data_IF_764313993454
#
_entry.id   IF_764313993454
#
_cell.length_a   1.000
_cell.length_b   1.000
_cell.length_c   1.000
_cell.angle_alpha   90.00
_cell.angle_beta   90.00
_cell.angle_gamma   90.00
#
_symmetry.space_group_name_H-M   'P 1'
#
loop_
_entity.id
_entity.type
_entity.pdbx_description
1 polymer ?
#
# COMPACT_ATOMS: atom_id res chain seq x y z
N UNK A 1 8.82 66.46 1.65
CA UNK A 1 9.49 65.50 1.18
C UNK A 1 8.75 64.36 2.06
N UNK A 2 8.32 63.46 0.73
CA UNK A 2 8.00 62.40 1.76
C UNK A 2 7.72 60.98 0.30
N UNK A 3 8.99 60.10 0.32
CA UNK A 3 8.94 59.08 -0.34
C UNK A 3 8.23 58.41 0.17
N UNK A 4 6.70 57.50 -0.97
CA UNK A 4 6.52 56.33 -0.60
C UNK A 4 7.28 55.45 -1.70
N UNK A 5 8.25 54.16 -1.70
CA UNK A 5 8.66 53.18 -2.48
C UNK A 5 7.28 52.24 -2.25
N UNK A 6 7.18 51.44 -3.73
CA UNK A 6 5.96 50.33 -3.38
C UNK A 6 6.95 49.26 -2.53
N UNK A 7 5.64 48.19 -2.52
CA UNK A 7 6.44 46.88 -1.99
C UNK A 7 6.30 46.11 -3.38
N UNK A 8 7.41 45.57 -2.59
CA UNK A 8 8.23 44.29 -3.41
C UNK A 8 7.39 42.69 -3.14
N UNK A 9 7.00 42.74 -4.45
CA UNK A 9 6.22 40.75 -4.60
C UNK A 9 7.42 40.48 -4.20
N UNK A 10 7.38 39.35 -3.45
CA UNK A 10 8.26 38.40 -3.33
C UNK A 10 7.69 37.16 -3.09
N UNK A 11 6.98 35.87 -3.64
CA UNK A 11 6.43 35.10 -3.69
C UNK A 11 7.02 34.13 -4.79
N UNK A 12 6.98 32.98 -3.61
CA UNK A 12 7.46 31.79 -4.01
C UNK A 12 8.74 31.35 -4.36
N UNK A 13 9.63 31.45 -3.80
CA UNK A 13 11.10 30.28 -4.26
C UNK A 13 10.69 29.06 -3.31
N UNK A 14 9.99 28.05 -4.04
CA UNK A 14 10.59 26.38 -3.78
C UNK A 14 9.39 25.76 -4.99
N UNK A 15 10.26 24.68 -5.25
CA UNK A 15 10.31 23.90 -6.42
C UNK A 15 10.48 23.92 -8.02
N UNK A 16 11.66 24.02 -8.64
CA UNK A 16 12.32 23.82 -9.91
C UNK A 16 13.26 22.99 -9.61
N UNK A 17 13.67 22.74 -9.14
CA UNK A 17 14.91 21.33 -9.23
C UNK A 17 14.23 20.54 -10.59
N UNK A 18 14.74 21.47 -11.66
CA UNK A 18 14.80 20.84 -13.17
C UNK A 18 15.81 20.02 -12.65
N UNK A 19 15.40 18.79 -12.29
CA UNK A 19 16.69 17.44 -12.66
C UNK A 19 17.52 17.33 -13.86
N UNK A 20 17.85 17.98 -14.16
CA UNK A 20 18.96 17.63 -15.47
C UNK A 20 19.19 16.43 -15.61
N UNK A 21 18.36 15.63 -16.24
CA UNK A 21 18.78 14.20 -16.19
C UNK A 21 19.91 14.49 -17.73
N UNK A 22 20.65 13.47 -17.27
CA UNK A 22 21.56 13.73 -18.28
C UNK A 22 20.54 13.39 -19.75
N UNK A 23 21.02 14.13 -20.79
CA UNK A 23 20.47 13.98 -22.35
C UNK A 23 21.34 12.85 -22.65
N UNK A 24 20.27 11.93 -23.54
CA UNK A 24 21.16 10.46 -24.03
C UNK A 24 21.24 11.20 -25.77
N UNK A 25 22.40 11.71 -25.33
CA UNK A 25 22.81 12.09 -26.53
C UNK A 25 23.92 10.63 -26.70
N UNK A 26 23.34 10.33 -28.16
CA UNK A 26 24.48 9.14 -28.64
C UNK A 26 23.17 8.45 -29.32
N UNK A 27 23.87 7.27 -30.45
CA UNK A 27 22.84 6.49 -30.93
C UNK A 27 22.70 5.49 -30.63
N UNK A 28 21.60 5.37 -30.21
CA UNK A 28 20.89 4.29 -29.57
C UNK A 28 20.45 3.71 -28.10
N UNK A 29 20.39 3.19 -27.34
CA UNK A 29 20.24 2.66 -26.27
C UNK A 29 19.29 2.00 -25.52
N UNK A 30 19.05 1.56 -24.02
CA UNK A 30 17.95 1.17 -23.59
C UNK A 30 17.40 2.36 -22.80
N UNK A 31 16.28 2.54 -22.89
CA UNK A 31 15.66 3.54 -22.31
C UNK A 31 14.43 3.27 -21.09
N UNK A 32 14.93 2.61 -20.17
CA UNK A 32 14.20 2.48 -19.03
C UNK A 32 13.44 3.11 -18.00
N UNK A 33 13.35 4.61 -17.97
CA UNK A 33 13.09 5.23 -16.89
C UNK A 33 11.45 5.53 -17.34
N UNK A 34 10.46 5.99 -16.45
CA UNK A 34 9.11 6.03 -16.44
C UNK A 34 8.70 7.16 -17.50
N UNK A 35 9.89 8.15 -17.51
CA UNK A 35 9.85 9.65 -18.51
C UNK A 35 11.39 9.43 -19.10
N UNK A 36 11.82 10.20 -20.22
CA UNK A 36 12.51 10.57 -20.69
C UNK A 36 13.05 11.56 -21.88
N UNK A 37 14.37 12.16 -21.65
CA UNK A 37 14.70 13.33 -23.40
C UNK A 37 15.27 13.70 -22.48
N UNK A 38 16.05 14.77 -23.62
CA UNK A 38 15.50 15.07 -24.75
C UNK A 38 16.78 13.60 -25.50
N UNK A 39 15.51 13.01 -26.60
CA UNK A 39 16.39 11.80 -27.06
C UNK A 39 16.52 12.51 -28.82
N UNK A 40 17.86 12.41 -29.17
CA UNK A 40 18.20 13.50 -30.13
C UNK A 40 19.14 12.10 -31.50
N UNK A 41 19.07 12.69 -32.35
CA UNK A 41 19.78 12.17 -33.23
C UNK A 41 21.21 12.33 -33.19
N UNK A 42 22.05 11.40 -33.49
CA UNK A 42 23.60 11.84 -33.80
C UNK A 42 24.15 13.39 -33.57
N UNK A 43 24.86 14.30 -33.13
CA UNK A 43 25.57 15.65 -33.54
C UNK A 43 24.33 15.95 -33.02
N UNK A 44 22.62 16.10 -32.89
CA UNK A 44 21.78 17.27 -32.42
C UNK A 44 22.66 17.98 -31.44
N UNK A 45 22.08 19.24 -31.80
CA UNK A 45 21.09 20.12 -32.88
C UNK A 45 22.19 20.60 -34.08
N UNK A 46 22.91 20.22 -34.10
CA UNK A 46 23.66 19.74 -35.69
C UNK A 46 23.13 18.89 -36.57
N UNK A 47 23.73 18.88 -37.65
CA UNK A 47 23.51 17.65 -38.77
C UNK A 47 23.91 16.09 -38.11
N UNK A 48 22.81 15.18 -37.76
CA UNK A 48 23.17 13.80 -38.27
C UNK A 48 24.30 13.20 -39.46
N UNK A 49 25.00 12.79 -39.43
CA UNK A 49 25.76 11.72 -39.91
C UNK A 49 25.62 10.55 -41.50
N UNK A 50 26.15 10.66 -42.21
CA UNK A 50 25.96 9.29 -42.96
C UNK A 50 25.97 8.11 -42.24
N UNK A 51 25.12 6.89 -42.84
CA UNK A 51 25.22 5.67 -42.80
C UNK A 51 24.63 5.11 -41.18
N UNK A 52 23.96 6.20 -40.86
CA UNK A 52 23.38 6.01 -38.76
C UNK A 52 22.65 4.45 -39.43
N UNK A 53 22.88 3.92 -38.53
CA UNK A 53 21.56 2.98 -37.98
C UNK A 53 21.89 2.54 -36.11
N UNK A 54 20.65 4.15 -36.02
CA UNK A 54 20.91 4.24 -34.32
C UNK A 54 19.45 3.11 -34.15
N UNK A 55 19.29 2.44 -32.61
CA UNK A 55 18.45 1.65 -31.88
C UNK A 55 17.89 2.18 -30.72
N UNK A 56 17.20 2.68 -30.40
CA UNK A 56 16.25 2.58 -29.01
C UNK A 56 15.45 2.12 -28.85
N UNK A 57 15.18 1.06 -27.42
CA UNK A 57 14.45 0.05 -26.67
C UNK A 57 14.02 0.71 -25.30
N UNK A 58 12.98 1.29 -25.84
CA UNK A 58 11.85 2.03 -24.34
C UNK A 58 11.10 0.67 -23.84
N UNK A 59 11.34 0.71 -22.41
CA UNK A 59 10.71 -0.15 -21.55
C UNK A 59 10.39 0.24 -20.19
N UNK A 60 9.13 0.15 -20.02
CA UNK A 60 8.18 1.39 -18.92
C UNK A 60 8.19 0.20 -17.62
N UNK A 61 7.66 0.27 -16.88
CA UNK A 61 6.97 -0.36 -15.55
C UNK A 61 5.60 -1.25 -17.04
N UNK A 62 5.11 -2.47 -16.26
CA UNK A 62 4.38 -3.28 -17.24
C UNK A 62 3.11 -2.69 -16.61
N UNK A 63 2.29 -2.71 -17.55
CA UNK A 63 0.92 -2.33 -17.12
C UNK A 63 0.69 -0.34 -17.78
N UNK A 64 2.06 0.15 -17.94
CA UNK A 64 2.06 1.63 -18.35
C UNK A 64 2.20 1.48 -19.89
N UNK A 65 1.41 2.44 -20.29
CA UNK A 65 1.37 3.32 -21.95
C UNK A 65 2.89 3.83 -22.11
N UNK A 66 3.53 3.77 -23.23
CA UNK A 66 4.24 5.05 -23.91
C UNK A 66 3.88 6.32 -24.41
N UNK A 67 4.17 6.91 -24.42
CA UNK A 67 3.86 8.04 -25.52
C UNK A 67 4.86 8.98 -25.45
N UNK A 68 5.59 9.21 -26.80
CA UNK A 68 6.16 10.27 -27.88
C UNK A 68 5.73 11.29 -27.78
N UNK A 69 6.53 12.62 -27.90
CA UNK A 69 5.87 14.00 -27.97
C UNK A 69 7.51 14.09 -28.57
N UNK A 70 7.22 15.24 -29.83
CA UNK A 70 8.88 14.87 -31.09
C UNK A 70 8.20 16.89 -30.60
N UNK A 71 9.52 17.36 -30.61
CA UNK A 71 10.22 19.24 -30.27
C UNK A 71 10.50 19.53 -31.32
N UNK A 72 11.43 18.55 -32.22
CA UNK A 72 11.58 18.63 -33.75
C UNK A 72 11.97 17.65 -34.58
N UNK A 73 11.47 17.37 -35.78
CA UNK A 73 11.85 16.66 -36.95
C UNK A 73 12.15 17.34 -38.12
N UNK A 74 13.61 17.08 -38.60
CA UNK A 74 13.54 17.03 -40.22
C UNK A 74 14.87 16.37 -40.55
N UNK A 75 14.44 15.11 -41.35
CA UNK A 75 15.25 14.22 -42.06
C UNK A 75 15.27 14.60 -43.39
N UNK A 76 16.21 13.51 -44.35
CA UNK A 76 16.07 13.54 -45.46
C UNK A 76 14.63 13.18 -46.34
N UNK A 77 14.13 13.70 -47.41
CA UNK A 77 12.79 13.04 -47.71
C UNK A 77 12.55 12.12 -48.46
N UNK A 78 12.33 10.69 -47.83
CA UNK A 78 12.13 9.45 -48.83
C UNK A 78 13.64 8.41 -48.61
N UNK A 79 14.98 8.89 -47.88
CA UNK A 79 16.00 8.40 -47.81
C UNK A 79 16.50 7.78 -46.58
N UNK A 80 16.72 8.93 -45.80
CA UNK A 80 16.60 8.69 -44.33
C UNK A 80 14.88 8.73 -43.51
N UNK A 81 14.72 7.61 -42.40
CA UNK A 81 13.67 7.07 -41.90
C UNK A 81 14.08 6.91 -40.25
N UNK A 82 12.76 7.88 -39.48
CA UNK A 82 13.02 6.92 -37.95
C UNK A 82 11.79 6.25 -38.33
N UNK A 83 11.99 4.92 -37.89
CA UNK A 83 10.76 4.14 -37.81
C UNK A 83 10.36 3.70 -36.33
N UNK A 84 9.10 3.23 -35.90
CA UNK A 84 8.62 3.77 -34.89
C UNK A 84 7.59 2.59 -34.81
N UNK A 85 8.34 1.13 -33.84
CA UNK A 85 7.30 0.11 -33.61
C UNK A 85 6.96 0.06 -32.35
N UNK A 86 5.47 -0.95 -32.48
CA UNK A 86 5.04 -1.33 -31.32
C UNK A 86 5.38 -2.64 -30.63
N UNK A 87 6.09 -2.41 -30.17
CA UNK A 87 6.76 -3.64 -29.25
C UNK A 87 8.44 -3.88 -29.12
N UNK A 88 9.04 -5.14 -29.13
CA UNK A 88 10.29 -4.96 -28.28
C UNK A 88 11.11 -5.06 -29.73
N UNK A 89 11.28 -5.06 -30.94
CA UNK A 89 12.21 -5.46 -32.30
C UNK A 89 11.71 -4.38 -33.20
N UNK A 90 12.52 -4.23 -34.62
CA UNK A 90 11.95 -4.41 -35.66
C UNK A 90 10.82 -5.32 -36.60
N UNK A 91 10.96 -6.66 -36.30
CA UNK A 91 10.03 -7.88 -37.06
C UNK A 91 8.54 -7.62 -35.87
N UNK A 92 8.23 -6.85 -35.62
CA UNK A 92 6.84 -5.94 -34.74
C UNK A 92 6.24 -5.32 -35.89
N UNK A 93 4.70 -4.66 -35.29
CA UNK A 93 4.03 -4.16 -35.93
C UNK A 93 4.62 -2.27 -36.22
N UNK A 94 4.60 -1.87 -37.23
CA UNK A 94 5.12 -0.31 -37.50
C UNK A 94 3.95 0.40 -36.90
N UNK A 95 3.98 1.59 -36.20
CA UNK A 95 3.21 2.63 -35.89
C UNK A 95 3.32 3.97 -36.99
N UNK A 96 4.73 4.13 -37.08
CA UNK A 96 4.55 5.40 -37.93
C UNK A 96 5.96 5.22 -38.61
N UNK A 97 5.89 5.35 -39.52
CA UNK A 97 7.22 5.68 -40.64
C UNK A 97 7.40 7.19 -40.97
N UNK A 98 8.68 7.58 -40.61
CA UNK A 98 8.54 9.31 -40.47
C UNK A 98 9.98 9.51 -40.90
N UNK A 99 9.79 10.27 -42.30
CA UNK A 99 10.70 11.39 -42.98
C UNK A 99 10.47 13.06 -43.85
N UNK A 100 11.30 12.78 -44.27
CA UNK A 100 11.58 14.73 -44.38
C UNK A 100 11.35 16.01 -43.43
N UNK A 101 10.92 16.69 -43.58
CA UNK A 101 10.61 18.12 -43.10
C UNK A 101 8.92 17.81 -42.19
N UNK A 102 8.73 17.76 -41.40
CA UNK A 102 6.93 17.74 -40.85
C UNK A 102 6.96 17.54 -39.41
N UNK A 103 5.38 18.46 -39.02
CA UNK A 103 5.28 18.43 -37.40
C UNK A 103 4.20 17.04 -37.22
N UNK A 104 5.24 16.18 -36.03
CA UNK A 104 4.65 14.86 -35.44
C UNK A 104 4.19 15.20 -34.89
N UNK A 105 2.60 14.34 -34.27
CA UNK A 105 1.82 14.70 -33.62
C UNK A 105 1.88 13.28 -32.15
N UNK A 106 1.56 13.69 -31.08
CA UNK A 106 1.95 12.48 -30.16
C UNK A 106 2.00 11.34 -30.94
N UNK A 107 2.54 10.40 -30.11
CA UNK A 107 2.86 8.92 -30.78
C UNK A 107 2.32 8.00 -29.37
N UNK A 108 1.39 6.93 -29.70
CA UNK A 108 1.28 6.22 -28.14
C UNK A 108 1.19 4.75 -28.78
N UNK A 109 1.95 4.00 -27.53
CA UNK A 109 2.19 2.25 -27.91
C UNK A 109 0.98 1.79 -27.30
N UNK A 110 0.45 0.60 -27.48
CA UNK A 110 0.03 -0.42 -27.14
C UNK A 110 0.06 -0.86 -26.18
N UNK A 111 1.59 -1.22 -25.93
CA UNK A 111 2.04 -2.02 -24.58
C UNK A 111 3.74 -1.16 -23.92
N UNK A 112 3.40 -1.59 -22.82
CA UNK A 112 4.87 -0.88 -21.79
C UNK A 112 6.11 -1.63 -22.33
N UNK A 113 6.69 -1.54 -23.70
CA UNK A 113 7.54 -1.46 -24.70
C UNK A 113 7.12 -1.20 -26.06
N UNK A 114 8.51 -0.32 -26.57
CA UNK A 114 8.63 0.36 -27.88
C UNK A 114 9.75 0.35 -28.57
N UNK A 115 9.86 0.01 -29.64
CA UNK A 115 11.42 0.28 -30.24
C UNK A 115 11.39 1.23 -31.15
N UNK A 116 12.31 1.77 -31.63
CA UNK A 116 12.60 2.86 -32.92
C UNK A 116 13.74 2.84 -33.14
N UNK A 117 13.90 2.84 -34.97
CA UNK A 117 15.23 2.88 -35.85
C UNK A 117 15.17 3.95 -36.09
N UNK A 118 16.67 4.57 -36.37
CA UNK A 118 16.90 5.29 -37.10
C UNK A 118 18.06 5.34 -38.04
N UNK A 119 17.54 5.28 -38.94
CA UNK A 119 18.43 4.82 -40.50
C UNK A 119 18.65 6.57 -41.76
N UNK A 120 20.04 6.25 -42.08
CA UNK A 120 20.34 7.68 -42.96
C UNK A 120 21.23 6.73 -44.01
N UNK A 121 20.85 7.30 -45.19
CA UNK A 121 21.84 6.58 -46.71
C UNK A 121 23.26 7.48 -46.78
N UNK A 122 24.01 7.39 -47.57
CA UNK A 122 25.29 7.88 -48.23
C UNK A 122 25.60 9.34 -48.24
N UNK A 123 24.61 10.17 -48.06
CA UNK A 123 24.75 11.60 -48.16
C UNK A 123 23.10 12.17 -47.57
N UNK A 124 23.30 14.03 -47.60
CA UNK A 124 22.21 14.41 -47.55
C UNK A 124 21.68 14.95 -45.91
N UNK A 125 22.86 15.35 -45.04
CA UNK A 125 22.14 15.50 -43.68
C UNK A 125 21.53 16.18 -43.26
N UNK A 126 20.12 16.74 -42.52
CA UNK A 126 19.76 17.49 -41.85
C UNK A 126 19.56 17.52 -40.36
N UNK A 127 19.09 18.63 -40.15
CA UNK A 127 19.10 18.74 -38.14
C UNK A 127 18.86 17.32 -37.61
N UNK A 128 18.01 16.57 -38.29
CA UNK A 128 17.49 15.75 -37.11
C UNK A 128 16.41 15.94 -36.54
N UNK A 129 16.24 15.25 -35.38
CA UNK A 129 14.96 14.97 -34.50
C UNK A 129 15.26 15.22 -33.26
N UNK A 130 14.15 15.53 -32.53
CA UNK A 130 14.69 15.31 -30.76
C UNK A 130 13.32 15.20 -30.68
N UNK A 131 13.26 14.28 -29.56
CA UNK A 131 11.70 13.80 -28.95
C UNK A 131 12.06 13.51 -27.55
N UNK A 132 10.77 13.44 -26.58
CA UNK A 132 10.94 12.73 -24.90
C UNK A 132 9.65 11.97 -25.38
N UNK A 133 9.68 11.46 -24.11
CA UNK A 133 9.05 10.26 -23.87
C UNK A 133 8.29 10.05 -22.44
N UNK A 134 7.02 9.89 -22.27
CA UNK A 134 6.27 9.63 -20.64
C UNK A 134 5.13 8.46 -20.97
N UNK A 135 5.53 7.83 -19.98
CA UNK A 135 5.06 6.63 -19.93
C UNK A 135 3.44 7.33 -18.95
N UNK A 136 2.55 6.59 -19.10
CA UNK A 136 1.71 6.77 -18.27
C UNK A 136 0.71 5.39 -17.99
N UNK A 137 0.71 4.89 -16.93
CA UNK A 137 0.61 4.21 -15.96
C UNK A 137 -1.69 3.79 -16.31
N UNK A 138 -1.68 2.89 -17.38
CA UNK A 138 -2.65 3.00 -17.63
C UNK A 138 -2.96 1.67 -16.72
N UNK A 139 -2.91 1.03 -15.68
CA UNK A 139 -3.54 -0.44 -15.15
C UNK A 139 -3.44 0.08 -13.56
N UNK A 140 -3.39 1.08 -13.26
CA UNK A 140 -3.30 2.13 -11.43
C UNK A 140 -2.56 0.56 -10.84
N UNK A 141 -2.04 1.50 -9.25
CA UNK A 141 -1.36 0.38 -8.54
C UNK A 141 -2.54 -0.92 -8.44
N UNK A 142 -1.96 -2.20 -8.40
CA UNK A 142 -2.44 -3.28 -8.43
C UNK A 142 -3.53 -3.41 -6.44
N UNK A 143 -2.48 -3.03 -5.47
CA UNK A 143 -2.50 -3.44 -4.13
C UNK A 143 -1.97 -1.57 -3.50
N UNK A 144 -3.06 -1.27 -2.88
CA UNK A 144 -3.00 -0.04 -2.37
C UNK A 144 -3.25 -0.08 -0.69
N UNK A 145 -2.49 0.46 -0.17
CA UNK A 145 -3.12 0.73 1.65
C UNK A 145 -3.17 1.82 2.07
N UNK A 146 -4.50 1.69 2.68
CA UNK A 146 -4.82 3.35 3.58
C UNK A 146 -3.57 3.31 5.04
N UNK A 147 -3.27 4.42 5.50
CA UNK A 147 -2.88 4.37 6.70
C UNK A 147 -3.57 5.63 7.72
N UNK A 148 -3.52 5.68 8.94
CA UNK A 148 -4.13 6.65 9.55
C UNK A 148 -2.80 7.34 10.60
N UNK A 149 -2.67 8.61 10.16
CA UNK A 149 -1.68 9.31 11.17
C UNK A 149 -2.18 9.69 11.91
N UNK A 150 -1.68 10.06 13.52
CA UNK A 150 -1.67 11.04 14.57
C UNK A 150 -0.26 10.66 15.02
N UNK A 151 -0.21 12.16 15.40
CA UNK A 151 1.57 11.90 16.02
C UNK A 151 1.50 11.11 16.84
N UNK A 152 2.68 10.09 16.54
CA UNK A 152 3.81 9.76 17.50
C UNK A 152 4.24 8.23 16.66
N UNK A 153 5.01 8.69 15.79
CA UNK A 153 5.45 6.67 15.66
C UNK A 153 4.65 5.88 14.71
N UNK A 154 5.14 5.87 13.31
CA UNK A 154 5.16 5.60 12.00
C UNK A 154 3.26 5.54 11.56
N UNK A 155 3.22 5.96 10.76
CA UNK A 155 2.08 6.13 9.54
C UNK A 155 1.31 4.17 9.96
N UNK A 156 0.36 4.16 10.80
CA UNK A 156 -0.47 2.77 11.10
C UNK A 156 -1.15 2.29 10.01
N UNK A 157 -0.55 1.19 9.47
CA UNK A 157 -1.31 0.68 8.13
C UNK A 157 -3.01 -0.09 8.44
N UNK A 158 -3.88 0.80 8.04
CA UNK A 158 -5.19 0.73 8.57
C UNK A 158 -5.77 -0.84 7.60
N UNK A 159 -5.52 -0.54 6.50
CA UNK A 159 -5.62 -2.03 5.51
C UNK A 159 -5.08 -1.89 4.34
N UNK A 160 -4.95 -2.86 3.43
CA UNK A 160 -4.42 -3.24 1.78
C UNK A 160 -5.84 -3.76 1.17
N UNK A 161 -5.81 -2.55 0.48
CA UNK A 161 -7.09 -2.91 -0.82
C UNK A 161 -6.50 -3.31 -2.11
N UNK A 162 -6.61 -4.75 -2.48
CA UNK A 162 -6.18 -5.23 -4.17
C UNK A 162 -7.41 -5.11 -5.16
N UNK A 163 -6.96 -4.56 -6.19
CA UNK A 163 -7.63 -4.94 -7.37
C UNK A 163 -8.85 -6.08 -7.38
N UNK A 164 -10.27 -5.88 -7.82
CA UNK A 164 -10.60 -7.17 -7.80
C UNK A 164 -11.13 -7.54 -9.59
N UNK A 165 -10.62 -6.97 -10.52
CA UNK A 165 -10.95 -6.53 -11.63
C UNK A 165 -12.03 -5.80 -12.45
N UNK A 166 -13.32 -5.97 -10.88
CA UNK A 166 -14.56 -5.22 -11.49
C UNK A 166 -14.22 -3.63 -11.57
N UNK A 167 -15.22 -3.34 -12.22
CA UNK A 167 -15.54 -1.91 -11.87
C UNK A 167 -16.87 -1.34 -11.35
N UNK A 168 -16.87 0.05 -11.40
CA UNK A 168 -18.27 0.94 -10.27
C UNK A 168 -17.42 2.07 -10.87
N UNK A 169 -18.60 2.76 -11.55
CA UNK A 169 -18.61 4.57 -11.87
C UNK A 169 -17.66 4.78 -12.59
N UNK A 170 -17.29 3.31 -13.75
CA UNK A 170 -16.12 3.85 -14.59
C UNK A 170 -14.61 3.65 -14.04
N UNK A 171 -14.68 3.32 -12.44
CA UNK A 171 -12.95 3.05 -11.76
C UNK A 171 -13.18 1.51 -11.72
N UNK A 172 -11.88 1.10 -11.32
CA UNK A 172 -11.90 -0.14 -10.84
C UNK A 172 -12.29 -0.49 -9.17
N UNK A 173 -12.83 -1.65 -8.64
CA UNK A 173 -12.83 -1.57 -7.48
C UNK A 173 -11.62 -2.90 -7.33
N UNK A 174 -11.51 -1.88 -5.54
CA UNK A 174 -10.53 -2.66 -4.45
C UNK A 174 -11.23 -3.11 -3.00
N UNK A 175 -10.26 -4.75 -3.13
CA UNK A 175 -11.42 -5.42 -1.98
C UNK A 175 -10.21 -5.38 -0.96
N UNK A 176 -10.47 -5.28 0.09
CA UNK A 176 -9.68 -5.68 1.24
C UNK A 176 -10.30 -7.23 2.37
N UNK A 177 -9.70 -8.41 2.21
CA UNK A 177 -10.17 -9.84 2.57
C UNK A 177 -9.66 -9.55 4.58
N UNK A 178 -8.83 -8.73 4.86
CA UNK A 178 -8.64 -8.36 6.55
C UNK A 178 -9.90 -7.25 6.53
N UNK A 179 -10.80 -6.69 6.54
CA UNK A 179 -11.91 -5.79 6.46
C UNK A 179 -12.85 -6.03 6.18
N UNK A 180 -13.29 -6.75 4.74
CA UNK A 180 -14.55 -7.43 4.02
C UNK A 180 -15.21 -5.91 3.72
N UNK A 181 -14.61 -5.41 2.76
CA UNK A 181 -14.79 -3.83 2.44
C UNK A 181 -13.90 -3.46 1.21
N UNK A 182 -15.25 -2.62 0.24
CA UNK A 182 -14.78 -2.64 -0.77
C UNK A 182 -14.44 -1.02 -1.20
N UNK A 183 -13.12 -0.41 -1.65
CA UNK A 183 -12.56 0.77 -1.87
C UNK A 183 -13.04 1.00 -3.50
N UNK A 184 -14.30 1.55 -3.32
CA UNK A 184 -14.83 1.94 -4.78
C UNK A 184 -15.03 3.49 -4.92
N UNK A 185 -15.39 3.73 -6.53
CA UNK A 185 -16.00 5.08 -6.83
C UNK A 185 -17.23 4.93 -6.85
N UNK A 186 -17.92 6.23 -6.23
CA UNK A 186 -19.36 6.49 -6.34
C UNK A 186 -19.53 7.75 -7.11
N UNK A 187 -19.96 6.89 -8.95
CA UNK A 187 -20.04 8.31 -9.88
C UNK A 187 -21.00 9.72 -9.52
N UNK A 188 -22.46 9.23 -8.84
CA UNK A 188 -23.16 10.24 -8.75
C UNK A 188 -22.73 10.96 -7.93
N UNK A 189 -22.03 10.96 -6.65
CA UNK A 189 -21.68 11.31 -5.52
C UNK A 189 -20.14 11.95 -6.13
N UNK A 190 -19.61 11.60 -6.82
CA UNK A 190 -17.82 12.09 -7.65
C UNK A 190 -17.01 11.97 -6.39
N UNK A 191 -17.39 10.53 -5.86
CA UNK A 191 -16.43 10.51 -4.48
C UNK A 191 -15.90 8.76 -4.21
N UNK A 192 -14.76 8.62 -4.06
CA UNK A 192 -14.21 7.19 -3.06
C UNK A 192 -15.31 6.72 -2.08
N UNK A 193 -15.45 5.56 -1.84
CA UNK A 193 -16.01 5.17 -0.77
C UNK A 193 -14.97 4.14 -0.19
N UNK A 194 -15.44 3.98 1.40
CA UNK A 194 -14.41 2.26 1.46
C UNK A 194 -15.90 2.05 2.58
N UNK A 195 -16.08 0.76 2.36
CA UNK A 195 -17.14 -0.06 3.01
C UNK A 195 -17.86 -0.87 2.29
N UNK A 196 -18.69 -1.80 3.03
CA UNK A 196 -20.06 -2.39 2.20
C UNK A 196 -20.73 -1.47 0.99
N UNK A 197 -21.30 -2.41 -0.24
CA UNK A 197 -21.86 -2.21 -1.22
C UNK A 197 -23.31 -1.11 -0.71
N UNK A 198 -24.14 -2.29 0.39
CA UNK A 198 -25.09 -2.42 0.01
C UNK A 198 -26.37 -1.75 1.71
N UNK A 199 -24.88 -1.38 2.45
CA UNK A 199 -25.66 -0.42 4.06
C UNK A 199 -24.72 0.84 4.11
N UNK A 200 -25.06 1.66 5.13
CA UNK A 200 -24.55 2.76 5.88
C UNK A 200 -22.97 2.35 6.22
N UNK A 201 -22.51 1.49 6.25
CA UNK A 201 -21.45 1.03 6.57
C UNK A 201 -19.82 1.88 5.87
N UNK A 202 -20.34 3.38 5.37
CA UNK A 202 -19.24 4.36 4.85
C UNK A 202 -19.01 4.76 5.77
N UNK A 203 -17.76 4.49 6.56
CA UNK A 203 -16.33 4.68 7.39
C UNK A 203 -15.67 5.67 7.15
N UNK A 204 -15.28 5.81 5.87
CA UNK A 204 -14.73 7.25 5.06
C UNK A 204 -14.87 7.08 3.86
N UNK A 205 -14.90 8.36 3.36
CA UNK A 205 -15.04 9.10 1.84
C UNK A 205 -14.27 10.10 1.85
N UNK A 206 -13.76 10.27 0.12
CA UNK A 206 -13.23 11.10 -0.52
C UNK A 206 -13.24 12.02 -1.65
N UNK A 207 -13.87 13.09 -1.69
CA UNK A 207 -13.93 13.80 -3.09
C UNK A 207 -13.19 13.83 -3.62
N UNK A 208 -12.77 12.49 -4.67
CA UNK A 208 -11.76 13.41 -5.78
C UNK A 208 -12.02 12.22 -7.00
N UNK A 209 -11.41 12.87 -7.98
CA UNK A 209 -11.82 12.13 -9.59
C UNK A 209 -10.73 11.21 -9.78
N UNK A 210 -9.88 10.75 -8.92
CA UNK A 210 -8.64 10.27 -9.73
C UNK A 210 -8.85 8.95 -10.12
N UNK A 211 -8.97 8.27 -11.54
CA UNK A 211 -8.51 7.27 -11.97
C UNK A 211 -8.84 6.12 -11.36
N UNK A 212 -7.57 5.75 -10.32
CA UNK A 212 -7.07 4.48 -9.71
C UNK A 212 -7.13 4.97 -7.80
N UNK A 213 -7.36 4.22 -7.09
CA UNK A 213 -6.96 4.56 -5.86
C UNK A 213 -5.83 5.01 -4.99
N UNK A 214 -4.51 4.33 -6.00
CA UNK A 214 -3.13 5.48 -5.83
C UNK A 214 -3.21 6.70 -5.86
N UNK A 215 -4.62 7.76 -6.81
CA UNK A 215 -4.01 8.81 -7.35
C UNK A 215 -4.74 9.52 -6.65
N UNK A 216 -5.35 9.13 -5.69
CA UNK A 216 -6.28 9.94 -4.79
C UNK A 216 -5.23 11.34 -3.80
N UNK A 217 -5.44 11.92 -3.67
CA UNK A 217 -4.64 13.25 -3.36
C UNK A 217 -5.89 13.97 -2.58
N UNK A 218 -6.88 13.67 -2.73
CA UNK A 218 -8.18 14.56 -1.86
C UNK A 218 -7.93 14.34 0.19
N UNK A 219 -8.85 15.24 0.83
CA UNK A 219 -8.83 15.18 2.23
C UNK A 219 -9.68 14.24 2.65
N UNK A 220 -10.02 12.94 3.53
CA UNK A 220 -10.66 12.11 3.76
C UNK A 220 -11.54 12.50 4.54
N UNK A 221 -13.02 12.17 4.37
CA UNK A 221 -13.52 12.53 5.49
C UNK A 221 -13.99 11.66 6.02
N UNK A 222 -14.33 11.39 7.41
CA UNK A 222 -14.53 10.35 8.20
C UNK A 222 -16.05 10.60 9.09
N UNK A 223 -16.86 9.46 8.85
CA UNK A 223 -18.23 9.71 9.24
C UNK A 223 -18.27 9.35 10.41
N UNK A 224 -18.66 10.50 11.47
CA UNK A 224 -18.42 10.11 13.05
C UNK A 224 -20.22 10.62 13.65
N UNK A 225 -20.85 8.83 13.84
CA UNK A 225 -22.61 9.79 13.81
C UNK A 225 -23.08 9.60 12.64
N UNK A 226 -23.68 11.31 12.46
CA UNK A 226 -24.11 11.72 11.44
C UNK A 226 -23.71 12.53 10.79
N UNK A 227 -22.72 13.43 11.01
CA UNK A 227 -21.37 14.06 10.38
C UNK A 227 -20.47 13.59 9.97
N UNK A 228 -20.20 14.26 8.60
CA UNK A 228 -18.64 14.18 7.92
C UNK A 228 -17.94 15.08 8.36
N UNK A 229 -16.73 14.63 9.05
CA UNK A 229 -15.42 14.94 9.62
C UNK A 229 -14.11 14.55 8.38
N UNK A 230 -13.60 15.83 8.59
CA UNK A 230 -12.23 15.67 7.99
C UNK A 230 -11.30 15.79 8.19
N UNK A 231 -10.73 14.28 7.84
CA UNK A 231 -9.05 13.92 8.69
C UNK A 231 -8.12 13.68 7.59
N UNK A 232 -7.44 14.73 7.25
CA UNK A 232 -5.65 15.15 6.97
C UNK A 232 -5.05 13.86 6.93
N UNK A 233 -4.66 13.11 8.22
CA UNK A 233 -3.95 12.19 8.18
C UNK A 233 -4.14 10.92 7.87
N UNK A 234 -5.40 10.57 7.28
CA UNK A 234 -5.94 9.62 6.57
C UNK A 234 -5.25 9.57 5.10
N UNK A 235 -4.53 8.84 4.60
CA UNK A 235 -3.57 8.78 3.47
C UNK A 235 -3.93 7.30 2.85
N UNK A 236 -3.55 7.24 1.43
CA UNK A 236 -3.75 5.90 0.44
C UNK A 236 -2.23 6.05 -0.17
N UNK A 237 -1.72 5.20 -0.20
CA UNK A 237 -0.35 4.40 -0.84
C UNK A 237 -0.76 3.54 -1.81
N UNK A 238 0.13 3.38 -3.08
CA UNK A 238 0.44 2.44 -3.55
C UNK A 238 1.74 1.12 -2.43
N UNK A 239 1.16 -0.28 -2.91
CA UNK A 239 2.12 -1.07 -2.04
C UNK A 239 2.46 -2.12 -3.24
N UNK A 240 4.33 -1.91 -3.19
CA UNK A 240 4.73 -2.91 -3.90
C UNK A 240 4.69 -4.33 -3.34
N UNK A 241 4.22 -4.82 -1.92
CA UNK A 241 4.36 -5.80 -1.41
C UNK A 241 3.48 -7.48 -1.81
N UNK A 242 2.92 -6.82 -2.92
CA UNK A 242 2.19 -8.03 -3.77
C UNK A 242 2.47 -8.66 -5.11
N UNK A 243 3.21 -10.03 -5.17
CA UNK A 243 4.01 -10.28 -6.15
C UNK A 243 2.79 -10.78 -7.10
N UNK A 244 2.97 -10.73 -8.56
CA UNK A 244 2.46 -10.47 -9.72
C UNK A 244 1.39 -11.24 -9.88
N UNK A 245 0.69 -12.62 -8.64
CA UNK A 245 0.39 -13.95 -9.01
C UNK A 245 -0.01 -13.75 -7.68
N UNK A 246 -1.75 -13.57 -7.83
CA UNK A 246 -2.71 -13.55 -6.57
C UNK A 246 -3.80 -13.60 -8.06
N UNK A 247 -4.52 -15.14 -8.38
CA UNK A 247 -6.11 -15.60 -8.38
C UNK A 247 -6.47 -16.03 -7.03
N UNK A 248 -7.45 -15.88 -6.86
CA UNK A 248 -8.36 -16.13 -5.98
C UNK A 248 -8.61 -16.70 -4.49
N UNK A 249 -9.25 -16.18 -3.74
CA UNK A 249 -9.27 -16.63 -2.14
C UNK A 249 -8.80 -17.82 -1.99
N UNK A 250 -7.64 -17.58 -0.99
CA UNK A 250 -7.26 -18.30 0.22
C UNK A 250 -7.89 -17.74 1.51
N UNK A 251 -8.53 -18.55 2.12
CA UNK A 251 -8.69 -18.62 4.04
C UNK A 251 -7.90 -18.11 4.33
N UNK A 252 -8.16 -17.06 5.34
CA UNK A 252 -7.49 -17.14 6.71
C UNK A 252 -5.61 -17.31 6.50
N UNK A 253 -5.40 -15.82 6.65
CA UNK A 253 -3.65 -15.19 6.67
C UNK A 253 -3.70 -15.01 7.90
N UNK A 254 -3.98 -15.71 9.31
CA UNK A 254 -3.68 -15.85 10.43
C UNK A 254 -4.42 -16.26 11.38
N UNK A 255 -5.45 -17.16 11.73
CA UNK A 255 -6.28 -17.03 13.23
C UNK A 255 -4.26 -17.10 14.06
N UNK A 256 -4.79 -16.78 15.09
CA UNK A 256 -3.70 -16.07 15.97
C UNK A 256 -4.21 -16.94 17.21
N UNK A 257 -3.58 -17.96 17.72
CA UNK A 257 -3.47 -18.39 18.98
C UNK A 257 -4.23 -17.95 20.29
N UNK A 258 -4.42 -16.58 19.97
CA UNK A 258 -4.59 -15.28 21.29
C UNK A 258 -6.22 -16.34 22.13
N UNK A 259 -5.66 -16.41 23.47
CA UNK A 259 -6.85 -17.39 24.19
C UNK A 259 -7.27 -15.74 24.84
N UNK A 260 -6.93 -14.64 24.96
CA UNK A 260 -7.07 -13.27 25.75
C UNK A 260 -6.85 -12.13 24.76
N UNK A 261 -7.90 -11.63 24.61
CA UNK A 261 -7.59 -10.42 24.04
C UNK A 261 -7.96 -9.04 24.75
N UNK A 262 -7.10 -8.27 24.55
CA UNK A 262 -7.13 -7.08 25.60
C UNK A 262 -7.46 -5.86 24.66
N UNK A 263 -8.67 -5.24 24.81
CA UNK A 263 -9.05 -3.97 23.93
C UNK A 263 -8.60 -2.86 25.03
N UNK A 264 -7.71 -1.37 24.18
CA UNK A 264 -7.27 -0.67 25.28
C UNK A 264 -8.09 0.36 24.51
N UNK A 265 -8.22 1.38 25.78
CA UNK A 265 -9.42 2.53 25.30
C UNK A 265 -9.90 3.47 26.07
N UNK A 266 -9.85 4.77 26.22
CA UNK A 266 -10.49 4.85 27.22
C UNK A 266 -12.10 5.72 27.36
N UNK A 267 -12.14 5.40 26.30
CA UNK A 267 -13.98 6.20 26.08
C UNK A 267 -15.08 5.02 26.77
N UNK A 268 -14.78 4.13 27.00
CA UNK A 268 -15.63 2.99 27.61
C UNK A 268 -14.86 2.04 28.62
N UNK A 269 -14.39 2.55 29.57
CA UNK A 269 -13.38 1.30 30.62
C UNK A 269 -13.91 0.34 30.71
N UNK A 270 -15.46 0.07 31.43
CA UNK A 270 -15.86 -1.80 31.28
C UNK A 270 -16.04 -2.63 30.14
N UNK A 271 -15.73 -1.88 28.60
CA UNK A 271 -15.58 -2.36 28.12
C UNK A 271 -14.03 -2.21 27.62
N UNK A 272 -13.38 -1.47 27.77
CA UNK A 272 -12.01 -1.67 27.40
C UNK A 272 -11.09 -2.91 28.45
N UNK A 273 -11.19 -3.85 28.22
CA UNK A 273 -10.78 -4.85 29.41
C UNK A 273 -10.38 -6.19 28.53
N UNK A 274 -9.58 -7.26 29.19
CA UNK A 274 -9.41 -8.21 28.68
C UNK A 274 -10.80 -9.33 28.29
N UNK A 275 -10.75 -10.00 27.72
CA UNK A 275 -11.57 -11.02 27.30
C UNK A 275 -11.29 -12.06 26.97
N UNK A 276 -11.06 -13.17 27.49
CA UNK A 276 -10.69 -14.60 27.69
C UNK A 276 -11.60 -15.42 26.53
N UNK A 277 -11.21 -16.20 25.27
CA UNK A 277 -11.66 -17.31 24.54
C UNK A 277 -12.28 -18.26 25.20
N UNK A 278 -13.58 -18.59 24.81
CA UNK A 278 -14.61 -19.57 25.14
C UNK A 278 -14.75 -20.50 24.11
N UNK A 279 -15.34 -21.56 24.39
CA UNK A 279 -15.24 -22.84 23.33
C UNK A 279 -16.78 -22.56 22.78
N UNK A 280 -17.06 -21.45 22.34
CA UNK A 280 -18.51 -20.94 21.50
C UNK A 280 -17.49 -20.25 19.97
N UNK A 281 -18.50 -20.64 18.88
CA UNK A 281 -18.38 -19.99 17.99
C UNK A 281 -19.32 -18.82 17.21
N UNK A 282 -19.07 -18.26 16.75
CA UNK A 282 -19.93 -16.92 16.15
C UNK A 282 -19.54 -16.81 14.50
N UNK A 283 -20.42 -16.69 13.85
CA UNK A 283 -19.68 -16.81 12.19
C UNK A 283 -18.88 -17.35 12.03
N UNK A 284 -18.32 -18.66 12.32
CA UNK A 284 -16.76 -19.44 11.91
C UNK A 284 -15.83 -18.37 13.14
N UNK A 285 -15.94 -17.81 13.66
CA UNK A 285 -14.77 -17.17 14.62
C UNK A 285 -15.34 -17.38 16.00
N UNK A 286 -13.77 -17.56 16.85
CA UNK A 286 -13.97 -17.45 18.18
C UNK A 286 -14.95 -16.42 19.16
N UNK A 287 -15.28 -16.85 20.07
CA UNK A 287 -16.64 -15.95 20.94
C UNK A 287 -15.22 -16.10 22.06
N UNK A 288 -15.41 -14.63 22.76
CA UNK A 288 -14.90 -13.72 23.90
C UNK A 288 -15.20 -13.79 25.27
N UNK A 289 -15.22 -13.89 26.27
CA UNK A 289 -16.20 -13.58 27.71
C UNK A 289 -15.20 -12.58 28.18
N UNK A 290 -15.85 -11.39 28.90
CA UNK A 290 -15.31 -10.16 29.51
C UNK A 290 -14.83 -10.46 30.69
N UNK A 291 -13.44 -10.13 30.91
CA UNK A 291 -13.06 -10.68 32.47
C UNK A 291 -13.57 -10.31 33.61
N UNK A 292 -14.16 -9.07 33.28
CA UNK A 292 -14.49 -7.89 34.46
C UNK A 292 -15.94 -7.56 34.55
N UNK A 293 -16.90 -8.25 33.41
CA UNK A 293 -18.30 -8.66 33.63
C UNK A 293 -18.81 -10.20 32.53
N UNK A 294 -19.57 -10.79 33.24
CA UNK A 294 -19.20 -12.27 32.82
C UNK A 294 -20.80 -12.39 31.08
N UNK A 295 -21.38 -11.32 31.28
CA UNK A 295 -22.15 -11.06 30.62
C UNK A 295 -22.38 -10.16 28.80
N UNK A 296 -21.09 -9.53 28.86
CA UNK A 296 -20.47 -8.87 27.69
C UNK A 296 -19.63 -10.15 26.75
N UNK A 297 -19.73 -10.11 25.83
CA UNK A 297 -19.09 -11.01 24.75
C UNK A 297 -18.63 -10.44 24.01
N UNK A 298 -17.17 -9.82 23.20
CA UNK A 298 -16.70 -10.11 22.32
C UNK A 298 -16.70 -10.82 20.82
N UNK A 299 -17.57 -10.63 19.74
CA UNK A 299 -17.92 -11.76 19.12
C UNK A 299 -18.27 -11.47 17.72
N UNK A 300 -18.18 -12.16 16.63
CA UNK A 300 -18.47 -11.83 15.38
C UNK A 300 -20.09 -12.39 14.84
N UNK A 301 -20.29 -11.46 14.12
CA UNK A 301 -21.11 -11.05 13.13
C UNK A 301 -21.37 -11.47 11.80
N UNK A 302 -21.81 -12.82 11.25
CA UNK A 302 -21.64 -13.32 9.78
C UNK A 302 -21.81 -12.40 8.99
N UNK A 303 -23.44 -12.61 9.07
CA UNK A 303 -24.38 -11.48 7.92
C UNK A 303 -23.50 -9.89 7.33
N UNK A 304 -23.33 -9.31 8.73
CA UNK A 304 -22.83 -8.19 8.79
C UNK A 304 -20.84 -8.07 8.48
N UNK A 305 -20.43 -9.02 8.62
CA UNK A 305 -18.78 -8.93 8.73
C UNK A 305 -18.44 -7.73 9.77
N UNK A 306 -18.80 -8.51 10.81
CA UNK A 306 -18.41 -7.05 12.23
C UNK A 306 -17.92 -7.95 13.65
N UNK A 307 -17.16 -7.13 14.30
CA UNK A 307 -16.89 -7.44 15.54
C UNK A 307 -17.14 -6.97 16.41
N UNK A 308 -18.37 -7.57 17.09
CA UNK A 308 -18.97 -6.57 18.37
C UNK A 308 -18.58 -7.39 20.24
N UNK A 309 -19.19 -5.83 20.63
CA UNK A 309 -19.00 -6.38 22.51
C UNK A 309 -20.52 -5.76 23.08
N UNK A 310 -20.70 -6.80 23.41
CA UNK A 310 -22.23 -6.51 23.67
C UNK A 310 -22.81 -8.18 24.43
N UNK A 311 -24.14 -7.90 24.80
CA UNK A 311 -24.57 -9.07 25.59
C UNK A 311 -25.16 -10.31 25.03
N UNK A 312 -25.40 -10.35 23.86
CA UNK A 312 -26.16 -11.10 22.74
C UNK A 312 -25.23 -11.48 21.62
N UNK A 313 -24.64 -12.99 21.62
CA UNK A 313 -23.54 -13.37 20.97
C UNK A 313 -24.09 -13.46 19.77
N UNK A 314 -24.25 -13.13 18.25
CA UNK A 314 -24.26 -12.71 16.82
C UNK A 314 -25.78 -11.89 16.64
N UNK A 315 -25.49 -11.58 17.70
CA UNK A 315 -26.73 -9.97 16.54
C UNK A 315 -26.27 -8.91 16.45
N UNK A 316 -26.34 -8.09 16.21
CA UNK A 316 -26.16 -6.48 16.25
C UNK A 316 -26.53 -5.53 17.47
N UNK A 317 -26.15 -6.40 18.57
CA UNK A 317 -26.37 -5.77 19.88
C UNK A 317 -25.16 -5.62 20.95
N UNK A 318 -25.27 -4.56 20.98
CA UNK A 318 -23.79 -4.43 21.61
C UNK A 318 -23.45 -2.20 21.90
N UNK A 319 -22.08 -2.13 22.82
CA UNK A 319 -21.81 -0.92 22.70
C UNK A 319 -20.49 -0.89 22.06
N UNK A 320 -19.99 -1.32 21.55
CA UNK A 320 -18.76 -1.54 20.74
C UNK A 320 -18.69 -2.31 19.66
N UNK A 321 -18.35 -1.99 18.04
CA UNK A 321 -18.48 -2.77 17.47
C UNK A 321 -17.36 -2.15 16.17
N UNK A 322 -16.89 -3.16 15.52
CA UNK A 322 -16.17 -2.65 14.20
C UNK A 322 -16.11 -3.35 13.09
N UNK A 323 -16.08 -3.03 12.00
CA UNK A 323 -16.39 -3.35 10.45
C UNK A 323 -15.03 -4.29 10.14
N UNK A 324 -14.42 -5.43 10.70
CA UNK A 324 -13.75 -6.24 9.95
C UNK A 324 -13.42 -7.85 10.17
N UNK A 325 -12.99 -8.36 9.47
CA UNK A 325 -12.54 -9.86 8.97
C UNK A 325 -11.65 -10.17 9.42
N UNK A 326 -11.25 -9.88 10.58
CA UNK A 326 -10.11 -10.51 11.18
C UNK A 326 -10.71 -11.78 11.48
N UNK A 327 -9.62 -12.58 11.78
CA UNK A 327 -10.19 -14.05 12.35
C UNK A 327 -10.44 -13.83 13.52
N UNK A 328 -9.05 -13.07 14.33
CA UNK A 328 -9.37 -12.69 15.82
C UNK A 328 -8.84 -11.61 16.29
N UNK A 329 -10.09 -10.64 16.90
CA UNK A 329 -9.76 -9.45 17.68
C UNK A 329 -8.27 -8.55 17.35
N UNK A 330 -7.47 -8.98 17.75
CA UNK A 330 -5.98 -8.65 17.92
C UNK A 330 -5.37 -8.77 16.51
N UNK A 331 -6.59 -8.60 15.45
CA UNK A 331 -5.70 -8.25 14.16
C UNK A 331 -6.32 -7.06 13.34
N UNK A 332 -7.37 -6.43 14.51
CA UNK A 332 -8.15 -5.69 13.78
C UNK A 332 -7.47 -4.01 13.96
N UNK A 333 -7.04 -3.57 13.17
CA UNK A 333 -6.32 -1.99 12.99
C UNK A 333 -7.34 -0.95 11.96
N UNK A 334 -8.91 -1.23 12.63
CA UNK A 334 -9.60 -0.52 11.73
C UNK A 334 -10.26 0.15 12.65
N UNK A 335 -10.76 1.88 12.75
CA UNK A 335 -10.86 2.29 14.20
C UNK A 335 -12.47 1.59 14.30
N UNK A 336 -12.32 1.59 15.73
CA UNK A 336 -13.58 1.29 16.19
C UNK A 336 -14.81 2.05 15.87
N UNK A 337 -16.31 1.98 16.63
CA UNK A 337 -17.60 2.22 16.57
C UNK A 337 -18.37 2.19 18.12
N UNK A 338 -17.93 2.99 19.04
CA UNK A 338 -18.25 3.33 20.45
C UNK A 338 -19.91 3.61 20.57
N UNK A 339 -20.56 3.18 21.32
CA UNK A 339 -22.13 4.35 21.28
C UNK A 339 -22.30 5.06 22.83
N UNK A 340 -21.76 5.82 22.71
CA UNK A 340 -21.91 7.34 23.97
C UNK A 340 -23.40 7.47 24.90
N UNK A 341 -24.69 6.09 24.36
CA UNK A 341 -25.81 6.13 24.81
C UNK A 341 -26.45 7.14 23.95
N UNK A 342 -26.50 8.06 23.18
CA UNK A 342 -27.04 8.79 22.24
C UNK A 342 -26.53 8.85 21.05
N UNK A 343 -25.48 8.24 20.76
CA UNK A 343 -25.01 8.04 18.50
C UNK A 343 -23.50 7.34 19.03
N UNK A 344 -23.20 6.58 17.95
CA UNK A 344 -21.98 5.61 17.63
C UNK A 344 -21.29 6.92 17.16
N UNK A 345 -20.03 6.44 17.98
CA UNK A 345 -18.88 7.55 17.70
C UNK A 345 -17.35 6.68 17.10
N UNK A 346 -16.93 7.09 16.12
CA UNK A 346 -15.41 6.44 15.21
C UNK A 346 -14.23 7.05 16.61
N UNK A 347 -13.58 5.69 17.01
CA UNK A 347 -12.65 6.46 18.12
C UNK A 347 -11.42 5.18 17.13
N UNK A 348 -9.97 6.22 17.17
CA UNK A 348 -9.31 5.87 16.53
C UNK A 348 -8.00 5.21 17.81
N UNK A 349 -8.69 5.42 18.86
CA UNK A 349 -7.96 5.39 19.69
C UNK A 349 -8.11 3.77 20.19
N UNK A 350 -9.14 3.40 20.00
CA UNK A 350 -9.59 1.85 20.28
C UNK A 350 -8.35 1.06 19.58
N UNK A 351 -7.45 0.02 20.32
CA UNK A 351 -6.71 -1.21 19.80
C UNK A 351 -7.19 -2.21 20.37
N UNK A 352 -6.64 -3.46 19.65
CA UNK A 352 -7.16 -5.24 20.22
C UNK A 352 -5.79 -5.38 20.47
N UNK A 353 -5.37 -5.68 21.47
CA UNK A 353 -3.92 -6.78 21.51
C UNK A 353 -4.10 -7.78 21.47
N UNK A 354 -3.02 -9.11 21.46
CA UNK A 354 -3.31 -9.93 22.03
C UNK A 354 -2.38 -10.12 23.35
N UNK A 355 -3.26 -10.89 24.00
CA UNK A 355 -2.46 -11.39 25.96
C UNK A 355 -2.71 -12.59 25.91
N UNK A 356 -1.36 -13.07 25.16
CA UNK A 356 -0.70 -14.63 25.00
C UNK A 356 -1.04 -14.67 26.49
N UNK A 357 -0.96 -16.37 26.44
CA UNK A 357 -0.78 -17.09 27.55
C UNK A 357 0.53 -17.09 28.47
N UNK A 358 0.64 -17.25 29.21
CA UNK A 358 1.77 -16.80 30.15
C UNK A 358 2.05 -17.89 30.55
N UNK A 359 3.49 -18.35 30.61
CA UNK A 359 4.29 -19.10 30.56
C UNK A 359 4.55 -19.21 32.50
N UNK A 360 4.63 -20.44 33.11
CA UNK A 360 5.58 -19.80 34.18
C UNK A 360 6.69 -19.05 34.11
N UNK A 361 6.81 -17.94 34.92
CA UNK A 361 8.30 -17.09 35.05
C UNK A 361 9.65 -17.81 35.54
N UNK A 362 10.09 -17.95 34.45
CA UNK A 362 11.53 -18.59 34.51
C UNK A 362 12.27 -18.43 35.53
N UNK A 363 13.36 -18.53 35.99
CA UNK A 363 14.24 -18.19 37.04
C UNK A 363 15.72 -18.34 36.56
N UNK A 364 16.48 -17.34 36.59
CA UNK A 364 17.84 -17.66 36.31
C UNK A 364 18.60 -18.97 37.15
N UNK A 365 19.24 -19.82 36.57
CA UNK A 365 20.32 -20.95 36.96
C UNK A 365 21.28 -20.39 37.97
N UNK A 366 21.61 -21.02 39.17
CA UNK A 366 22.56 -20.53 40.19
C UNK A 366 24.28 -20.58 39.21
N UNK A 367 24.59 -19.68 39.82
CA UNK A 367 25.77 -19.18 38.38
C UNK A 367 25.44 -19.01 37.28
N UNK A 368 24.54 -18.60 36.92
CA UNK A 368 24.09 -17.97 35.44
C UNK A 368 23.04 -16.60 35.15
N UNK A 369 22.68 -16.46 34.22
CA UNK A 369 21.34 -15.44 33.87
C UNK A 369 20.70 -15.67 32.78
N UNK A 370 18.95 -14.92 32.52
CA UNK A 370 18.22 -15.33 31.92
C UNK A 370 18.02 -14.18 30.89
N UNK A 371 17.53 -14.17 29.46
CA UNK A 371 16.77 -12.81 28.93
C UNK A 371 15.80 -13.85 28.17
N UNK A 372 14.58 -13.02 28.02
CA UNK A 372 13.51 -13.11 27.51
C UNK A 372 12.29 -12.78 28.56
N UNK A 373 11.00 -12.82 27.24
CA UNK A 373 9.43 -12.92 28.03
C UNK A 373 9.21 -14.18 28.58
N UNK A 374 7.78 -13.90 29.02
CA UNK A 374 7.30 -15.21 29.18
C UNK A 374 5.78 -15.57 28.82
N UNK A 375 5.70 -14.45 27.59
CA UNK A 375 4.33 -14.84 26.84
C UNK A 375 4.65 -15.79 25.47
N UNK A 376 3.50 -16.61 25.62
CA UNK A 376 3.95 -17.53 24.65
C UNK A 376 4.25 -17.19 23.19
N UNK A 377 4.76 -18.19 22.80
CA UNK A 377 6.20 -17.99 21.58
C UNK A 377 6.99 -17.34 21.51
N UNK A 378 7.51 -16.53 22.95
CA UNK A 378 8.67 -16.00 23.33
C UNK A 378 9.68 -17.15 23.44
N UNK A 379 10.85 -16.82 23.35
CA UNK A 379 11.76 -17.61 23.89
C UNK A 379 12.96 -16.54 24.69
N UNK A 380 13.38 -17.92 25.67
CA UNK A 380 14.45 -17.26 27.00
C UNK A 380 15.45 -18.01 26.83
N UNK A 381 16.69 -17.15 26.55
CA UNK A 381 17.80 -17.58 26.58
C UNK A 381 18.57 -17.68 27.83
N UNK A 382 19.45 -18.52 28.32
CA UNK A 382 19.98 -19.11 29.31
C UNK A 382 21.44 -18.81 29.02
N UNK A 383 22.10 -18.33 29.98
CA UNK A 383 23.39 -17.90 30.10
C UNK A 383 24.19 -18.06 31.41
N UNK A 384 25.60 -18.68 31.05
CA UNK A 384 26.40 -19.01 32.39
C UNK A 384 27.74 -18.04 32.79
N UNK A 385 27.62 -17.49 33.95
CA UNK A 385 28.62 -16.81 34.61
C UNK A 385 29.84 -17.00 34.09
N UNK A 386 30.99 -16.55 33.59
CA UNK A 386 32.45 -17.08 33.57
C UNK A 386 32.96 -17.80 34.35
N UNK A 387 33.40 -19.21 33.82
CA UNK A 387 34.02 -20.31 34.41
C UNK A 387 32.77 -21.67 34.73
N UNK A 388 31.57 -21.32 34.21
CA UNK A 388 31.06 -22.02 34.27
C UNK A 388 30.59 -22.53 32.55
N UNK A 389 29.84 -23.70 32.00
CA UNK A 389 29.19 -24.34 31.25
C UNK A 389 27.94 -24.63 31.65
N UNK A 390 26.99 -24.10 30.46
CA UNK A 390 25.77 -24.68 30.59
C UNK A 390 25.27 -25.98 30.21
N UNK A 391 25.17 -27.10 31.27
CA UNK A 391 24.36 -28.22 31.04
C UNK A 391 22.80 -28.58 30.80
N UNK A 392 22.11 -28.72 29.55
CA UNK A 392 20.56 -28.48 29.45
C UNK A 392 20.48 -27.88 28.14
N UNK A 393 18.89 -27.36 27.74
CA UNK A 393 18.72 -26.94 26.65
C UNK A 393 18.82 -25.33 26.83
N UNK A 394 19.60 -24.65 26.33
CA UNK A 394 20.41 -23.48 26.25
C UNK A 394 19.34 -22.06 26.12
N UNK A 395 17.90 -22.97 25.29
CA UNK A 395 16.88 -21.80 24.81
C UNK A 395 15.96 -22.49 25.08
N UNK A 396 14.46 -21.73 25.84
CA UNK A 396 13.37 -22.50 26.41
C UNK A 396 12.25 -21.78 25.52
N UNK A 397 10.72 -21.96 24.79
CA UNK A 397 10.19 -21.49 24.17
C UNK A 397 9.23 -21.85 24.63
N UNK A 398 8.40 -20.83 25.27
CA UNK A 398 6.61 -20.67 25.72
C UNK A 398 5.56 -21.47 25.03
N UNK A 399 4.94 -22.56 25.02
CA UNK A 399 4.21 -23.64 24.61
C UNK A 399 2.77 -22.64 24.84
N UNK A 400 1.84 -23.49 23.26
CA UNK A 400 0.50 -23.12 23.28
C UNK A 400 -0.25 -23.80 25.26
N UNK A 401 0.64 -24.40 25.33
CA UNK A 401 -0.04 -25.57 26.73
C UNK A 401 0.39 -24.77 28.12
N UNK A 402 0.86 -23.47 27.85
CA UNK A 402 1.38 -22.85 29.16
C UNK A 402 2.72 -23.07 29.26
N UNK A 403 3.37 -24.54 28.92
CA UNK A 403 4.37 -25.15 29.70
C UNK A 403 5.84 -24.71 28.75
N UNK A 404 7.04 -24.72 29.13
CA UNK A 404 7.91 -24.39 28.28
C UNK A 404 8.60 -25.65 27.97
N UNK A 405 9.35 -25.53 26.20
CA UNK A 405 10.06 -26.40 25.78
C UNK A 405 10.99 -27.01 26.21
N UNK A 406 11.24 -28.05 26.57
CA UNK A 406 12.91 -28.71 26.68
C UNK A 406 13.26 -28.59 28.60
N UNK A 407 14.29 -28.90 28.86
CA UNK A 407 14.32 -28.77 30.00
C UNK A 407 15.29 -27.61 30.81
N UNK A 408 15.06 -27.69 32.26
CA UNK A 408 15.70 -26.53 33.13
C UNK A 408 17.30 -26.74 32.53
N UNK A 409 18.18 -25.69 31.99
CA UNK A 409 19.52 -25.99 32.26
C UNK A 409 20.07 -25.41 33.86
N UNK A 410 21.25 -26.17 33.65
CA UNK A 410 22.26 -25.70 35.21
C UNK A 410 23.37 -25.13 34.49
N UNK A 411 23.90 -24.42 35.30
CA UNK A 411 25.52 -23.83 34.81
C UNK A 411 26.52 -25.12 35.84
N UNK A 412 27.26 -25.42 35.10
CA UNK A 412 28.18 -26.73 35.80
C UNK A 412 29.81 -25.73 36.10
N UNK A 413 30.88 -26.17 36.77
CA UNK A 413 32.08 -25.24 36.53
C UNK A 413 32.58 -26.51 35.45
N UNK A 414 33.46 -25.68 34.75
CA UNK A 414 34.45 -26.04 33.56
C UNK A 414 35.39 -27.02 34.02
#
# INVERSE_FOLDING_TARGET
MAGSSPPRLEALALCFLVFLLPGVSGCGGNLTAPFGGPVTSPNYPGNYGDNQDCEWLITVPVGSLIRLTFHSFYLEQGYDFLRIYDGASASVAVLQELTGPQSVSPIGSTSNVMFLRFTSDNSVERQGFNFSYTSHNTSGCPTVVLYSGSNTLKDDKMASYTMTGDTRGDRPVYYSSATCTDLYYNKPTMEWHVGQQFELSRALQVKDSALYADQINGTFLVLTGQEWIENPDVKIACSDDVPADVVVAQSAGGATNCARVRLHGHYLPSAMTTYTRTDQTSGGRPVYVSDTNSQDFLHFVEDFKQWWVGPTIGERSGFAYVPNCAVTPDLIRSPWLLWDGNRWQVVWSVTASCVGKLCQQLMAPSNGNISGGSSYGNVVTYYCDAGYEISGDKERTCQSDQTWSGTQPTCAPQ
#
